data_IF_151764039265
#
_entry.id   IF_151764039265
#
_cell.length_a   1.000
_cell.length_b   1.000
_cell.length_c   1.000
_cell.angle_alpha   90.00
_cell.angle_beta   90.00
_cell.angle_gamma   90.00
#
_symmetry.space_group_name_H-M   'P 1'
#
loop_
_entity.id
_entity.type
_entity.pdbx_description
1 polymer ?
#
# COMPACT_ATOMS: atom_id res chain seq x y z
N UNK A 1 -41.00 13.86 42.16
CA UNK A 1 -39.46 14.41 41.36
C UNK A 1 -38.64 13.80 41.79
N UNK A 2 -37.91 13.23 42.86
CA UNK A 2 -36.80 12.27 42.68
C UNK A 2 -37.26 11.07 42.06
N UNK A 3 -37.64 10.54 41.98
CA UNK A 3 -38.25 9.32 40.59
C UNK A 3 -37.93 9.37 40.08
N UNK A 4 -38.30 10.33 38.93
CA UNK A 4 -37.34 10.80 37.48
C UNK A 4 -36.09 11.48 37.44
N UNK A 5 -35.43 12.17 38.72
CA UNK A 5 -34.25 12.66 38.43
C UNK A 5 -33.35 10.95 38.96
N UNK A 6 -33.79 10.27 39.26
CA UNK A 6 -33.12 8.93 39.45
C UNK A 6 -32.94 7.99 38.21
N UNK A 7 -34.10 8.12 37.49
CA UNK A 7 -34.79 7.41 36.23
C UNK A 7 -33.46 7.97 35.17
N UNK A 8 -34.13 9.67 35.29
CA UNK A 8 -32.86 10.37 33.79
C UNK A 8 -31.32 10.24 34.37
N UNK A 9 -31.06 9.70 35.87
CA UNK A 9 -29.39 9.52 35.95
C UNK A 9 -29.51 8.21 36.17
N UNK A 10 -29.79 7.65 35.62
CA UNK A 10 -30.02 6.06 35.24
C UNK A 10 -29.84 5.66 34.20
N UNK A 11 -30.73 6.51 32.71
CA UNK A 11 -30.70 6.25 31.51
C UNK A 11 -28.68 6.79 31.40
N UNK A 12 -29.01 8.09 31.30
CA UNK A 12 -27.42 8.81 31.78
C UNK A 12 -26.52 8.00 31.61
N UNK A 13 -25.99 7.26 32.60
CA UNK A 13 -25.25 6.68 33.57
C UNK A 13 -25.34 5.36 32.26
N UNK A 14 -26.25 4.68 32.52
CA UNK A 14 -25.97 3.17 31.47
C UNK A 14 -26.02 3.56 29.74
N UNK A 15 -26.54 4.59 29.60
CA UNK A 15 -25.63 5.22 27.92
C UNK A 15 -24.39 5.45 28.07
N UNK A 16 -23.86 6.67 28.99
CA UNK A 16 -22.81 6.50 29.23
C UNK A 16 -21.62 5.57 29.20
N UNK A 17 -21.96 4.56 29.76
CA UNK A 17 -21.29 3.52 29.85
C UNK A 17 -21.13 2.21 28.93
N UNK A 18 -22.16 1.88 28.40
CA UNK A 18 -22.75 1.25 27.79
C UNK A 18 -21.66 1.80 26.05
N UNK A 19 -22.00 3.25 25.51
CA UNK A 19 -21.40 3.91 25.09
C UNK A 19 -19.54 3.92 25.15
N UNK A 20 -19.48 3.60 26.24
CA UNK A 20 -17.98 3.37 26.59
C UNK A 20 -17.25 2.26 26.33
N UNK A 21 -18.37 1.15 26.71
CA UNK A 21 -17.34 0.09 26.71
C UNK A 21 -18.24 -0.88 25.22
N UNK A 22 -18.54 0.09 24.73
CA UNK A 22 -18.55 -0.15 23.16
C UNK A 22 -17.58 0.47 22.26
N UNK A 23 -17.13 1.47 22.68
CA UNK A 23 -15.71 2.40 21.54
C UNK A 23 -14.91 1.12 22.42
N UNK A 24 -14.63 0.22 23.55
CA UNK A 24 -13.45 0.03 23.91
C UNK A 24 -13.41 -2.09 23.15
N UNK A 25 -14.68 -1.62 22.61
CA UNK A 25 -14.55 -3.74 21.70
C UNK A 25 -14.64 -3.33 20.23
N UNK A 26 -14.17 -1.62 19.86
CA UNK A 26 -13.75 -1.28 18.12
C UNK A 26 -12.49 -1.71 17.76
N UNK A 27 -11.73 -1.89 16.99
CA UNK A 27 -10.73 -1.91 15.94
C UNK A 27 -10.53 -1.15 14.75
N UNK A 28 -9.55 -0.38 14.58
CA UNK A 28 -9.11 0.14 13.04
C UNK A 28 -7.99 -0.22 12.41
N UNK A 29 -7.51 0.12 11.44
CA UNK A 29 -6.55 0.00 10.66
C UNK A 29 -6.68 1.37 10.22
N UNK A 30 -5.35 1.90 10.48
CA UNK A 30 -4.91 4.11 10.11
C UNK A 30 -3.82 3.85 9.86
N UNK A 31 -3.00 5.14 8.87
CA UNK A 31 -2.04 5.98 9.19
C UNK A 31 -1.92 6.35 10.40
N UNK A 32 -0.52 6.13 10.53
CA UNK A 32 0.55 6.44 11.30
C UNK A 32 1.76 6.95 10.80
N UNK A 33 1.97 8.07 10.74
CA UNK A 33 3.12 8.58 9.87
C UNK A 33 2.87 8.50 8.64
N UNK A 34 4.23 7.46 8.13
CA UNK A 34 4.27 7.15 6.81
C UNK A 34 4.02 5.57 6.86
N UNK A 35 3.59 4.54 7.37
CA UNK A 35 3.14 3.51 7.64
C UNK A 35 1.77 3.32 8.31
N UNK A 36 1.46 1.90 7.93
CA UNK A 36 -0.35 1.28 8.50
C UNK A 36 -0.16 1.32 10.01
N UNK A 37 -0.82 0.64 10.85
CA UNK A 37 -0.91 0.84 12.65
C UNK A 37 -2.21 0.35 12.67
N UNK A 38 -2.19 -0.58 13.93
CA UNK A 38 -3.56 -1.12 14.56
C UNK A 38 -4.04 -0.25 15.54
N UNK A 39 -5.18 0.29 15.71
CA UNK A 39 -5.66 1.07 16.23
C UNK A 39 -6.73 0.13 17.60
N UNK A 40 -6.75 0.69 18.53
CA UNK A 40 -8.24 -0.58 19.22
C UNK A 40 -8.80 1.06 19.69
N UNK A 41 -10.04 0.98 19.55
CA UNK A 41 -11.01 2.58 19.71
C UNK A 41 -11.60 3.08 18.57
N UNK A 42 -12.12 3.63 18.21
CA UNK A 42 -12.94 4.72 17.25
C UNK A 42 -11.87 5.77 17.09
N UNK A 43 -12.29 6.42 15.67
CA UNK A 43 -11.10 6.91 14.74
C UNK A 43 -11.54 8.43 15.08
N UNK A 44 -12.81 8.90 15.95
CA UNK A 44 -13.35 10.62 15.69
C UNK A 44 -12.11 10.61 17.30
N UNK A 45 -11.56 11.90 16.95
CA UNK A 45 -11.25 13.05 17.92
C UNK A 45 -12.32 13.57 18.25
N UNK A 46 -11.96 13.78 19.70
CA UNK A 46 -12.94 14.27 20.45
C UNK A 46 -12.23 15.70 21.11
N UNK A 47 -12.44 16.88 20.45
CA UNK A 47 -11.79 18.24 20.98
C UNK A 47 -10.17 18.08 21.26
N UNK A 48 -10.58 17.70 22.78
CA UNK A 48 -8.98 17.52 22.93
C UNK A 48 -8.12 15.87 23.15
N UNK A 49 -9.29 15.04 23.62
CA UNK A 49 -8.78 13.56 23.34
C UNK A 49 -9.00 12.72 22.17
N UNK A 50 -7.99 12.28 21.94
CA UNK A 50 -8.36 10.79 20.85
C UNK A 50 -8.93 9.54 21.96
N UNK A 51 -10.05 9.03 21.36
CA UNK A 51 -10.47 8.03 22.12
C UNK A 51 -10.18 6.71 21.51
N UNK A 52 -9.09 6.59 20.70
CA UNK A 52 -7.99 5.07 20.15
C UNK A 52 -6.78 5.52 20.59
N UNK A 53 -6.44 4.44 21.00
CA UNK A 53 -5.11 3.89 20.87
C UNK A 53 -4.51 2.71 20.33
N UNK A 54 -2.72 2.75 20.07
CA UNK A 54 -2.23 2.21 19.44
C UNK A 54 -2.26 1.11 19.28
N UNK A 55 -2.63 -0.06 19.22
CA UNK A 55 -2.52 -1.39 19.90
C UNK A 55 -0.79 -2.15 19.42
N UNK A 56 -0.51 -1.73 17.75
CA UNK A 56 -0.06 -2.21 17.04
C UNK A 56 0.72 -1.61 15.94
N UNK A 57 1.99 -1.08 15.79
CA UNK A 57 2.10 -0.49 14.39
C UNK A 57 3.33 -1.64 13.69
N UNK A 58 3.02 -1.38 12.09
CA UNK A 58 3.64 -2.36 11.45
C UNK A 58 4.40 -1.09 10.13
N UNK A 59 5.53 -0.65 10.68
CA UNK A 59 6.85 -0.48 10.09
C UNK A 59 7.07 -1.00 9.03
N UNK A 60 6.83 -2.13 8.47
CA UNK A 60 6.86 -2.95 6.91
C UNK A 60 6.13 -2.68 5.97
N UNK A 61 5.05 -1.82 6.45
CA UNK A 61 3.83 -1.59 5.25
C UNK A 61 3.81 -0.20 5.36
N UNK A 62 4.74 0.56 4.28
CA UNK A 62 5.02 1.72 4.21
C UNK A 62 3.47 2.28 3.25
N UNK A 63 2.95 3.42 3.48
CA UNK A 63 2.02 3.82 2.72
C UNK A 63 1.97 4.02 1.50
N UNK A 64 3.37 4.45 1.34
CA UNK A 64 3.71 4.87 -0.57
C UNK A 64 3.48 3.47 -1.05
N UNK A 65 4.12 2.46 -0.60
CA UNK A 65 4.16 1.12 -1.33
C UNK A 65 2.44 0.67 -1.62
N UNK A 66 1.05 0.97 -0.84
CA UNK A 66 0.10 0.79 -1.09
C UNK A 66 -0.34 1.09 -2.22
N UNK A 67 -1.50 0.52 -3.03
CA UNK A 67 -2.35 0.86 -4.13
C UNK A 67 -2.51 1.89 -3.49
N UNK A 68 -3.27 3.38 -4.42
CA UNK A 68 -3.92 4.86 -3.98
C UNK A 68 -4.97 4.40 -3.16
N UNK A 69 -5.94 4.01 -4.24
CA UNK A 69 -7.13 3.84 -3.24
C UNK A 69 -7.52 2.77 -1.78
N UNK A 70 -6.57 2.01 -1.69
CA UNK A 70 -5.91 1.33 -0.41
C UNK A 70 -5.61 1.99 0.38
N UNK A 71 -4.33 3.01 0.14
CA UNK A 71 -4.00 4.23 0.93
C UNK A 71 -4.68 5.06 1.65
N UNK A 72 -5.54 5.30 0.30
CA UNK A 72 -6.60 6.50 0.87
C UNK A 72 -7.96 5.90 1.73
N UNK A 73 -7.82 4.59 1.78
CA UNK A 73 -8.49 4.08 2.92
C UNK A 73 -8.14 4.27 3.93
N UNK A 74 -6.58 3.65 4.32
CA UNK A 74 -5.96 3.43 5.33
C UNK A 74 -5.78 4.94 5.66
N UNK A 75 -5.50 6.04 5.26
CA UNK A 75 -5.58 7.13 5.88
C UNK A 75 -7.06 8.17 6.08
N UNK A 76 -8.27 7.61 5.51
CA UNK A 76 -9.60 7.67 6.27
C UNK A 76 -9.98 6.88 7.38
N UNK A 77 -9.11 5.73 7.73
CA UNK A 77 -9.50 4.93 8.60
C UNK A 77 -10.16 3.68 8.05
N UNK A 78 -9.48 2.00 8.67
CA UNK A 78 -10.60 1.39 7.70
C UNK A 78 -10.80 0.82 9.29
N UNK A 79 -12.44 0.81 9.83
CA UNK A 79 -13.33 0.45 10.41
C UNK A 79 -13.28 -1.42 10.77
N UNK A 80 -13.13 -1.87 11.27
CA UNK A 80 -12.83 -3.26 11.62
C UNK A 80 -13.65 -3.80 12.82
N UNK A 81 -14.87 -4.51 12.78
CA UNK A 81 -15.56 -4.79 13.99
C UNK A 81 -15.17 -6.45 14.72
N UNK A 82 -13.62 -6.37 14.87
CA UNK A 82 -12.87 -6.97 15.84
C UNK A 82 -11.48 -6.94 16.07
N UNK A 83 -10.39 -7.83 16.18
CA UNK A 83 -9.08 -7.33 16.11
C UNK A 83 -8.46 -9.02 15.23
N UNK A 84 -9.01 -9.97 15.02
CA UNK A 84 -8.70 -11.24 13.67
C UNK A 84 -9.15 -10.70 12.84
N UNK A 85 -10.21 -9.54 12.00
CA UNK A 85 -10.32 -9.38 10.72
C UNK A 85 -9.68 -8.16 10.91
N UNK A 86 -9.43 -6.80 11.72
CA UNK A 86 -8.06 -5.79 11.64
C UNK A 86 -6.97 -6.62 10.95
N UNK A 87 -6.55 -8.12 11.62
CA UNK A 87 -5.29 -8.36 11.49
C UNK A 87 -5.11 -9.45 9.75
N UNK A 88 -6.30 -9.19 9.38
CA UNK A 88 -6.46 -10.09 8.68
C UNK A 88 -6.06 -9.32 7.46
N UNK A 89 -7.08 -7.97 7.51
CA UNK A 89 -6.91 -6.59 6.76
C UNK A 89 -5.61 -6.09 6.72
N UNK A 90 -4.33 -6.09 7.20
CA UNK A 90 -2.93 -5.57 8.12
C UNK A 90 -2.40 -7.11 7.05
N UNK A 91 -2.70 -8.01 7.28
CA UNK A 91 -1.97 -9.40 6.32
C UNK A 91 -2.01 -8.75 4.62
N UNK A 92 -3.70 -8.59 4.32
CA UNK A 92 -4.12 -8.33 3.11
C UNK A 92 -2.74 -7.40 2.69
N UNK A 93 -2.74 -5.65 3.29
CA UNK A 93 -2.29 -4.94 3.43
C UNK A 93 -0.74 -4.91 3.12
N UNK A 94 -0.31 -5.75 3.81
CA UNK A 94 1.15 -6.37 3.59
C UNK A 94 1.50 -6.71 2.60
N UNK A 95 0.96 -7.89 1.77
CA UNK A 95 1.23 -8.27 1.07
C UNK A 95 1.03 -8.01 -0.14
N UNK A 96 0.19 -6.70 -0.53
CA UNK A 96 0.08 -5.73 -1.40
C UNK A 96 1.38 -5.04 -1.31
N UNK A 97 1.58 -4.43 0.38
CA UNK A 97 2.91 -3.06 0.08
C UNK A 97 3.59 -4.47 -0.34
N UNK A 98 4.27 -5.16 -0.30
CA UNK A 98 5.53 -6.06 -0.17
C UNK A 98 5.60 -6.45 -1.94
N UNK A 99 4.43 -6.86 -2.37
CA UNK A 99 4.53 -6.50 -3.93
C UNK A 99 4.69 -5.27 -4.64
N UNK A 100 4.34 -4.14 -4.46
CA UNK A 100 4.65 -2.94 -5.24
C UNK A 100 5.81 -2.66 -4.82
N UNK A 101 6.69 -2.83 -3.54
CA UNK A 101 7.68 -2.13 -3.05
C UNK A 101 8.70 -3.30 -4.00
N UNK A 102 8.32 -4.56 -4.23
CA UNK A 102 9.48 -5.16 -5.30
C UNK A 102 9.12 -4.87 -6.75
N UNK A 103 7.88 -4.62 -7.11
CA UNK A 103 7.67 -3.53 -8.65
C UNK A 103 8.83 -2.33 -8.22
N UNK A 104 7.99 -1.67 -7.79
CA UNK A 104 9.21 -0.51 -7.58
C UNK A 104 10.33 -0.47 -7.52
N UNK A 105 11.40 -1.18 -6.53
CA UNK A 105 12.88 -1.62 -7.03
C UNK A 105 13.11 -2.17 -8.27
N UNK A 106 12.26 -2.82 -8.92
CA UNK A 106 12.47 -3.63 -10.43
C UNK A 106 12.75 -2.35 -11.12
N UNK A 107 11.75 -1.59 -11.19
CA UNK A 107 11.60 -0.35 -12.64
C UNK A 107 12.76 0.52 -11.66
N UNK A 108 13.06 0.91 -10.90
CA UNK A 108 14.73 1.76 -10.31
C UNK A 108 16.00 1.18 -10.77
N UNK A 109 15.75 -0.31 -10.72
CA UNK A 109 17.15 -1.08 -11.08
C UNK A 109 17.33 -1.00 -12.68
N UNK A 110 16.25 -1.33 -13.21
CA UNK A 110 16.01 -1.00 -14.76
C UNK A 110 15.81 0.47 -15.41
N UNK A 111 15.79 1.79 -14.55
CA UNK A 111 16.64 2.77 -15.16
C UNK A 111 17.23 3.44 -14.88
N UNK A 112 18.38 2.70 -14.03
CA UNK A 112 19.44 2.78 -13.22
C UNK A 112 20.57 2.61 -14.53
N UNK A 113 20.59 1.18 -14.72
CA UNK A 113 20.77 0.19 -16.39
C UNK A 113 20.41 1.44 -17.24
N UNK A 114 19.45 1.46 -17.33
CA UNK A 114 19.02 2.33 -18.83
C UNK A 114 20.12 3.65 -18.64
N UNK A 115 19.82 4.49 -18.07
CA UNK A 115 21.20 5.70 -17.78
C UNK A 115 22.62 4.93 -17.59
N UNK A 116 22.90 3.87 -17.09
CA UNK A 116 24.01 3.81 -17.68
C UNK A 116 24.66 3.17 -18.81
N UNK A 117 23.27 2.75 -20.10
CA UNK A 117 23.52 1.75 -21.24
C UNK A 117 23.49 3.60 -22.21
N UNK A 118 22.83 4.46 -21.77
CA UNK A 118 22.17 5.83 -22.94
C UNK A 118 23.22 6.50 -22.62
N UNK A 119 24.92 6.50 -22.51
CA UNK A 119 25.99 7.41 -23.05
C UNK A 119 26.88 6.84 -24.33
N UNK A 120 26.01 6.72 -25.19
CA UNK A 120 26.29 6.05 -26.41
C UNK A 120 25.40 6.43 -27.35
N UNK A 121 24.64 6.76 -27.13
CA UNK A 121 23.18 7.09 -28.66
C UNK A 121 22.88 8.38 -28.72
N UNK A 122 23.30 9.72 -28.91
CA UNK A 122 22.81 10.65 -29.36
C UNK A 122 23.73 11.23 -30.53
N UNK A 123 23.10 11.01 -31.54
CA UNK A 123 23.74 11.59 -32.79
C UNK A 123 22.68 10.96 -34.11
N UNK A 124 22.46 11.48 -34.41
CA UNK A 124 20.88 11.07 -35.22
C UNK A 124 20.11 12.10 -35.40
N UNK A 125 19.92 13.15 -36.08
CA UNK A 125 18.52 13.98 -36.54
C UNK A 125 19.50 14.77 -37.68
N UNK A 126 20.02 14.55 -38.96
CA UNK A 126 20.55 15.40 -40.19
C UNK A 126 19.59 14.55 -41.19
N UNK A 127 18.64 15.30 -41.74
CA UNK A 127 18.39 15.03 -43.40
C UNK A 127 18.10 13.56 -44.14
N UNK A 128 16.88 14.08 -44.68
CA UNK A 128 15.77 12.89 -45.83
C UNK A 128 16.72 13.15 -46.44
N UNK A 129 16.44 11.85 -48.07
CA UNK A 129 15.67 10.85 -47.91
C UNK A 129 16.55 9.99 -48.96
N UNK A 130 16.73 8.65 -49.01
CA UNK A 130 17.53 7.44 -50.44
C UNK A 130 16.29 6.22 -50.10
N UNK A 131 15.77 6.54 -51.55
CA UNK A 131 15.31 5.12 -51.72
C UNK A 131 16.16 3.97 -51.70
N UNK A 132 15.50 2.69 -51.11
CA UNK A 132 15.67 1.25 -52.11
C UNK A 132 15.48 0.09 -51.55
N UNK A 133 14.64 -1.18 -51.73
CA UNK A 133 14.78 -2.31 -51.79
C UNK A 133 15.58 -3.37 -50.94
N UNK A 134 14.37 -3.98 -50.57
CA UNK A 134 15.21 -5.63 -49.97
C UNK A 134 16.52 -6.34 -50.18
N UNK A 135 16.70 -7.19 -49.08
CA UNK A 135 17.36 -8.13 -49.59
C UNK A 135 17.82 -9.08 -47.88
N UNK A 136 16.82 -9.90 -47.90
CA UNK A 136 17.41 -11.41 -47.38
C UNK A 136 18.82 -11.74 -47.38
N UNK A 137 19.14 -11.70 -46.09
CA UNK A 137 20.49 -12.56 -45.50
C UNK A 137 20.72 -12.92 -44.60
N UNK A 138 20.80 -14.04 -44.00
CA UNK A 138 21.50 -14.49 -42.88
C UNK A 138 22.59 -14.58 -42.72
N UNK A 139 22.71 -14.10 -41.16
CA UNK A 139 24.72 -14.21 -41.04
C UNK A 139 24.45 -14.76 -39.67
N UNK A 140 24.84 -16.06 -39.18
CA UNK A 140 24.77 -16.51 -37.88
C UNK A 140 25.85 -16.18 -37.06
N UNK A 141 25.85 -15.78 -36.27
CA UNK A 141 26.65 -14.66 -35.12
C UNK A 141 26.74 -14.91 -34.26
N UNK A 142 27.76 -16.44 -33.39
CA UNK A 142 27.50 -16.20 -31.74
C UNK A 142 27.53 -14.81 -30.73
N UNK A 143 26.12 -15.29 -29.75
CA UNK A 143 26.08 -14.27 -29.09
C UNK A 143 26.28 -14.82 -27.02
N UNK A 144 26.92 -14.38 -26.45
CA UNK A 144 27.79 -14.77 -25.49
C UNK A 144 26.68 -14.76 -24.69
N UNK A 145 26.20 -15.81 -23.74
CA UNK A 145 26.03 -15.85 -22.73
C UNK A 145 26.36 -14.82 -21.38
N UNK A 146 25.09 -13.88 -21.23
CA UNK A 146 25.31 -13.48 -19.73
C UNK A 146 23.79 -13.09 -19.82
N UNK A 147 23.66 -14.45 -18.45
CA UNK A 147 22.19 -14.61 -17.87
C UNK A 147 22.42 -13.47 -16.68
N UNK A 148 21.24 -12.82 -16.78
CA UNK A 148 20.93 -11.39 -15.86
C UNK A 148 20.97 -12.55 -14.16
N UNK A 149 21.45 -12.12 -13.82
CA UNK A 149 21.21 -12.63 -12.32
C UNK A 149 19.45 -12.55 -11.58
N UNK A 150 18.68 -13.41 -11.18
CA UNK A 150 18.09 -13.92 -11.18
C UNK A 150 17.71 -12.68 -10.23
N UNK A 151 16.68 -11.54 -10.77
CA UNK A 151 15.97 -10.32 -9.53
C UNK A 151 14.73 -11.35 -8.82
N UNK A 152 14.44 -10.61 -7.54
CA UNK A 152 13.42 -11.87 -6.83
C UNK A 152 12.14 -11.95 -8.18
N UNK A 153 12.22 -13.81 -7.80
CA UNK A 153 11.43 -13.78 -8.79
C UNK A 153 9.76 -13.81 -7.94
N UNK A 154 8.75 -12.42 -8.41
CA UNK A 154 8.07 -12.38 -8.12
C UNK A 154 6.69 -13.65 -8.02
N UNK A 155 6.15 -14.25 -6.79
CA UNK A 155 5.44 -15.25 -6.59
C UNK A 155 4.09 -15.27 -7.32
N UNK A 156 3.73 -16.32 -8.06
CA UNK A 156 2.50 -15.88 -8.64
C UNK A 156 1.58 -14.86 -8.01
N UNK A 157 1.16 -15.14 -6.92
CA UNK A 157 0.02 -14.14 -6.29
C UNK A 157 1.03 -12.28 -6.29
N UNK A 158 2.27 -12.49 -5.83
CA UNK A 158 2.48 -11.07 -6.03
C UNK A 158 2.55 -10.32 -7.21
N UNK A 159 2.52 -11.15 -8.63
CA UNK A 159 2.14 -10.69 -10.25
C UNK A 159 0.89 -10.37 -10.23
N UNK A 160 -0.35 -11.31 -9.59
CA UNK A 160 -1.54 -10.65 -9.62
C UNK A 160 -1.89 -9.30 -9.09
N UNK A 161 -1.46 -9.14 -7.84
CA UNK A 161 -1.14 -7.91 -7.55
C UNK A 161 -0.40 -6.58 -8.22
N UNK A 162 0.82 -6.72 -8.62
CA UNK A 162 1.32 -5.75 -9.25
C UNK A 162 0.19 -4.41 -10.08
N UNK A 163 -0.23 -5.48 -10.97
CA UNK A 163 -1.25 -4.32 -11.52
C UNK A 163 -2.09 -3.42 -10.78
N UNK A 164 -2.27 -3.78 -9.50
CA UNK A 164 -2.92 -3.24 -8.58
C UNK A 164 -2.04 -1.92 -8.00
N UNK A 165 -0.65 -1.64 -8.03
CA UNK A 165 -0.13 -0.75 -7.43
C UNK A 165 0.06 0.69 -7.87
N UNK A 166 -0.64 0.98 -9.16
CA UNK A 166 -0.80 2.06 -9.80
C UNK A 166 -2.27 1.89 -10.31
N UNK A 167 -3.31 1.12 -10.38
CA UNK A 167 -4.49 1.45 -10.43
C UNK A 167 -5.18 2.36 -9.64
N UNK A 168 -6.16 3.33 -10.04
CA UNK A 168 -6.87 4.09 -9.00
C UNK A 168 -8.33 3.60 -9.12
#
# INVERSE_FOLDING_TARGET
RSVYIVLALAVIGGGLYGGYRWTQTQYFVGAKDENVALFQGISQDLAWVSLSKVEKNHPEIELKYLPPYQRKQVESTIAEGNITDAREKIAELAAQASACKKDAQRRAAEAETRARTGEGEAGGTAGAPATRTSATSSAKGTKPTTAPTPGPSLSEEEKKLVPQCGKQ
#
